data_IF_280699962916
#
_entry.id   IF_280699962916
#
_cell.length_a   1.000
_cell.length_b   1.000
_cell.length_c   1.000
_cell.angle_alpha   90.00
_cell.angle_beta   90.00
_cell.angle_gamma   90.00
#
_symmetry.space_group_name_H-M   'P 1'
#
loop_
_entity.id
_entity.type
_entity.pdbx_description
1 polymer ?
#
# COMPACT_ATOMS: atom_id res chain seq x y z
N UNK A 1 3.29 -11.57 4.68
CA UNK A 1 4.55 -10.60 4.29
C UNK A 1 4.44 -9.07 5.25
N UNK A 2 5.60 -9.16 5.89
CA UNK A 2 5.38 -7.91 6.66
C UNK A 2 5.93 -6.41 6.16
N UNK A 3 6.62 -6.72 4.73
CA UNK A 3 7.57 -5.67 4.31
C UNK A 3 6.80 -4.69 3.39
N UNK A 4 7.07 -3.60 3.92
CA UNK A 4 6.10 -2.37 3.07
C UNK A 4 5.38 -1.46 4.50
N UNK A 5 5.31 -1.86 5.79
CA UNK A 5 5.21 -1.49 7.08
C UNK A 5 3.47 -0.65 6.54
N UNK A 6 2.79 -0.94 6.26
CA UNK A 6 1.19 -0.66 5.83
C UNK A 6 -0.21 -1.52 6.47
N UNK A 7 0.41 -2.83 7.13
CA UNK A 7 -0.92 -3.79 7.26
C UNK A 7 -1.56 -3.01 8.21
N UNK A 8 -1.71 -2.30 8.91
CA UNK A 8 -2.51 -1.53 9.70
C UNK A 8 -3.41 -0.98 8.95
N UNK A 9 -2.98 -0.08 8.40
CA UNK A 9 -3.88 0.88 7.32
C UNK A 9 -4.64 0.02 6.06
N UNK A 10 -3.83 -1.03 5.60
CA UNK A 10 -4.76 -1.56 4.69
C UNK A 10 -5.88 -2.30 5.71
N UNK A 11 -5.61 -2.99 6.67
CA UNK A 11 -6.51 -3.80 7.66
C UNK A 11 -8.05 -2.90 7.98
N UNK A 12 -7.67 -1.41 8.39
CA UNK A 12 -8.55 -0.37 8.24
C UNK A 12 -9.28 -0.08 7.13
N UNK A 13 -8.86 -0.34 6.30
CA UNK A 13 -9.50 -0.05 4.91
C UNK A 13 -10.19 -1.06 4.26
N UNK A 14 -9.53 -1.91 4.46
CA UNK A 14 -10.36 -3.49 4.30
C UNK A 14 -11.44 -3.85 5.36
N UNK A 15 -11.77 -3.49 6.21
CA UNK A 15 -12.88 -3.54 7.05
C UNK A 15 -14.08 -2.24 6.97
N UNK A 16 -13.68 -1.37 6.68
CA UNK A 16 -14.29 -0.21 6.16
C UNK A 16 -14.88 -0.92 4.45
N UNK A 17 -14.29 -1.55 4.03
CA UNK A 17 -14.87 -2.15 2.53
C UNK A 17 -15.73 -3.25 3.04
N UNK A 18 -15.53 -4.08 3.63
CA UNK A 18 -16.42 -4.44 4.49
C UNK A 18 -17.98 -4.51 4.79
N UNK A 19 -17.57 -3.50 5.75
CA UNK A 19 -18.88 -3.02 6.38
C UNK A 19 -19.57 -2.20 5.20
N UNK A 20 -19.10 -1.12 4.22
CA UNK A 20 -19.83 -0.69 2.89
C UNK A 20 -20.65 -1.81 2.17
N UNK A 21 -20.14 -3.15 1.91
CA UNK A 21 -20.58 -4.19 1.00
C UNK A 21 -21.90 -4.84 2.00
N UNK A 22 -21.72 -5.14 3.08
CA UNK A 22 -22.56 -5.54 4.41
C UNK A 22 -23.96 -4.25 3.94
N UNK A 23 -23.35 -2.98 4.64
CA UNK A 23 -25.10 -2.02 4.41
C UNK A 23 -25.07 -1.90 3.12
N UNK A 24 -24.59 -1.73 1.62
CA UNK A 24 -25.37 -1.70 0.79
C UNK A 24 -25.98 -2.96 0.14
N UNK A 25 -25.52 -4.00 0.32
CA UNK A 25 -26.12 -5.21 -0.23
C UNK A 25 -26.62 -6.20 0.95
N UNK A 26 -26.85 -5.69 2.41
CA UNK A 26 -27.25 -6.68 2.98
C UNK A 26 -26.79 -7.68 3.87
N UNK A 27 -26.74 -7.79 5.13
CA UNK A 27 -25.95 -9.43 5.48
C UNK A 27 -25.99 -10.95 5.09
N UNK A 28 -25.69 -10.84 3.75
CA UNK A 28 -25.50 -12.30 3.10
C UNK A 28 -24.01 -12.57 2.12
N UNK A 29 -24.44 -13.66 0.86
CA UNK A 29 -23.41 -13.72 0.00
C UNK A 29 -22.83 -12.99 -0.90
N UNK A 30 -23.97 -12.10 -1.05
CA UNK A 30 -23.71 -11.42 -2.17
C UNK A 30 -22.98 -10.36 -1.75
N UNK A 31 -22.95 -9.43 -0.61
CA UNK A 31 -21.89 -8.33 -0.03
C UNK A 31 -20.49 -9.12 0.49
N UNK A 32 -20.34 -10.33 0.71
CA UNK A 32 -18.98 -11.16 0.77
C UNK A 32 -18.39 -11.04 -1.05
N UNK A 33 -18.88 -11.61 -1.62
CA UNK A 33 -18.84 -11.81 -2.77
C UNK A 33 -18.42 -10.34 -3.76
N UNK A 34 -19.20 -9.34 -3.51
CA UNK A 34 -19.03 -8.03 -3.78
C UNK A 34 -17.76 -7.59 -3.13
N UNK A 35 -17.39 -8.03 -1.82
CA UNK A 35 -16.29 -7.21 -1.12
C UNK A 35 -14.98 -7.86 -1.80
N UNK A 36 -15.21 -9.18 -2.08
CA UNK A 36 -13.97 -9.99 -2.65
C UNK A 36 -13.69 -9.18 -3.93
N UNK A 37 -14.73 -9.41 -4.79
CA UNK A 37 -14.60 -9.05 -6.43
C UNK A 37 -13.77 -6.95 -5.98
N UNK A 38 -13.49 -6.35 -5.26
CA UNK A 38 -13.29 -4.98 -4.94
C UNK A 38 -11.74 -5.21 -4.25
N UNK A 39 -11.61 -6.33 -3.50
CA UNK A 39 -10.59 -6.06 -2.45
C UNK A 39 -9.65 -7.19 -3.01
N UNK A 40 -9.57 -8.22 -3.14
CA UNK A 40 -9.03 -9.32 -3.86
C UNK A 40 -7.71 -8.87 -5.02
N UNK A 41 -8.17 -8.30 -5.90
CA UNK A 41 -7.47 -7.55 -6.95
C UNK A 41 -5.88 -6.18 -6.09
N UNK A 42 -7.18 -5.19 -5.24
CA UNK A 42 -6.29 -4.59 -4.93
C UNK A 42 -5.07 -5.13 -4.01
N UNK A 43 -5.77 -6.13 -2.65
CA UNK A 43 -4.70 -6.11 -2.12
C UNK A 43 -3.47 -7.50 -2.73
N UNK A 44 -3.90 -7.78 -3.38
CA UNK A 44 -2.61 -8.77 -4.49
C UNK A 44 -1.97 -8.17 -5.36
N UNK A 45 -2.00 -6.85 -5.72
CA UNK A 45 -1.19 -5.92 -5.99
C UNK A 45 -0.71 -5.32 -5.21
N UNK A 46 -0.99 -5.04 -3.66
CA UNK A 46 0.08 -4.27 -2.73
C UNK A 46 1.29 -5.69 -2.67
N UNK A 47 0.52 -7.03 -2.15
CA UNK A 47 1.41 -7.85 -2.15
C UNK A 47 2.71 -8.52 -2.97
N UNK A 48 2.09 -8.22 -4.25
CA UNK A 48 2.91 -8.53 -5.10
C UNK A 48 4.26 -7.31 -5.63
N UNK A 49 3.65 -6.05 -5.40
CA UNK A 49 4.58 -5.09 -4.62
C UNK A 49 5.62 -4.97 -3.81
N UNK A 50 4.88 -5.53 -2.76
CA UNK A 50 5.80 -5.65 -1.72
C UNK A 50 7.00 -6.68 -1.85
N UNK A 51 7.07 -7.94 -3.01
CA UNK A 51 8.15 -8.93 -3.67
C UNK A 51 9.02 -8.14 -4.48
N UNK A 52 9.01 -7.26 -5.10
CA UNK A 52 9.62 -7.04 -6.11
C UNK A 52 10.08 -5.25 -5.86
N UNK A 53 9.25 -4.21 -5.17
CA UNK A 53 9.56 -3.01 -5.28
C UNK A 53 9.18 -2.39 -3.61
N UNK A 54 9.25 -3.27 -2.70
CA UNK A 54 9.41 -3.04 -1.23
C UNK A 54 10.16 -2.01 -0.62
N UNK A 55 10.44 -1.59 0.23
CA UNK A 55 10.63 -0.53 1.06
C UNK A 55 12.50 -1.51 1.14
N UNK A 56 12.28 -2.80 1.30
CA UNK A 56 13.10 -3.52 1.70
C UNK A 56 14.51 -3.60 0.01
N UNK A 57 13.66 -3.29 -1.06
CA UNK A 57 14.40 -3.25 -2.56
C UNK A 57 15.56 -2.10 -2.05
N UNK A 58 15.27 -0.96 -1.92
CA UNK A 58 16.41 -0.19 -1.31
C UNK A 58 17.81 -0.37 -0.72
N UNK A 59 17.55 -1.30 0.44
CA UNK A 59 18.75 -2.12 1.33
C UNK A 59 19.33 -3.18 0.37
N UNK A 60 18.79 -3.71 -0.88
CA UNK A 60 19.65 -4.77 -1.95
C UNK A 60 20.42 -3.50 -2.77
N UNK A 61 19.46 -2.42 -2.97
CA UNK A 61 20.25 -1.56 -3.97
C UNK A 61 21.77 -0.68 -3.09
N UNK A 62 21.91 -0.67 -1.96
CA UNK A 62 23.21 -0.44 -1.04
C UNK A 62 23.81 -1.21 -1.03
N UNK A 63 23.03 -2.72 -0.88
CA UNK A 63 24.32 -3.71 -0.82
C UNK A 63 25.23 -3.78 -2.29
N UNK A 64 24.36 -3.73 -2.70
CA UNK A 64 25.11 -3.81 -4.47
C UNK A 64 25.75 -2.98 -4.85
N UNK A 65 25.77 -1.79 -4.15
CA UNK A 65 27.02 -0.35 -4.67
C UNK A 65 27.79 -0.22 -3.56
N UNK A 66 27.87 -1.11 -2.70
CA UNK A 66 29.17 -0.54 -1.31
C UNK A 66 28.61 -1.63 -0.48
N UNK A 67 28.36 -2.97 -0.76
CA UNK A 67 28.32 -4.15 0.53
C UNK A 67 27.87 -3.77 1.31
N UNK A 68 27.06 -2.74 1.88
CA UNK A 68 26.25 -2.08 3.18
C UNK A 68 27.35 -1.25 4.17
N UNK A 69 28.09 -0.89 3.61
CA UNK A 69 28.94 0.00 4.60
C UNK A 69 29.50 1.33 3.48
N UNK A 70 29.46 2.27 4.55
CA UNK A 70 29.24 3.89 3.71
C UNK A 70 29.19 4.43 5.31
N UNK A 71 29.69 5.62 4.66
CA UNK A 71 29.84 6.97 5.63
C UNK A 71 28.69 7.92 5.79
N UNK A 72 28.50 8.04 4.51
CA UNK A 72 26.94 9.11 4.62
C UNK A 72 25.92 8.00 3.04
N UNK A 73 25.20 7.90 3.51
CA UNK A 73 23.85 7.17 2.49
C UNK A 73 24.26 8.05 1.11
N UNK A 74 24.09 9.26 1.09
CA UNK A 74 23.98 9.97 0.27
C UNK A 74 24.99 10.08 -1.10
N UNK A 75 26.27 9.21 -0.30
CA UNK A 75 27.32 8.74 -1.21
C UNK A 75 27.04 7.11 -1.85
N UNK A 76 26.09 6.65 -1.79
CA UNK A 76 25.25 4.97 -2.41
C UNK A 76 24.11 5.83 -3.04
N UNK A 77 23.19 6.39 -2.25
CA UNK A 77 22.04 6.85 -2.98
C UNK A 77 21.77 7.74 -2.92
N UNK A 78 21.52 8.87 -3.72
CA UNK A 78 20.93 10.27 -3.91
C UNK A 78 19.51 10.37 -2.91
N UNK A 79 18.89 11.66 -2.35
CA UNK A 79 17.83 11.80 -2.23
C UNK A 79 17.03 11.81 -2.98
N UNK A 80 16.61 12.09 -4.55
CA UNK A 80 16.17 12.20 -5.72
C UNK A 80 15.57 10.56 -5.82
N UNK A 81 16.83 9.50 -6.22
CA UNK A 81 16.32 8.20 -6.00
C UNK A 81 15.66 7.92 -4.65
N UNK A 82 16.07 7.95 -3.51
CA UNK A 82 15.13 7.63 -2.27
C UNK A 82 14.02 8.26 -2.15
N UNK A 83 13.47 9.38 -2.83
CA UNK A 83 12.01 10.29 -2.84
C UNK A 83 11.61 9.07 -4.12
N UNK A 84 11.59 8.76 -5.54
CA UNK A 84 11.48 8.42 -6.20
C UNK A 84 10.92 7.00 -5.81
N UNK A 85 11.80 6.38 -5.02
CA UNK A 85 11.22 4.63 -4.98
C UNK A 85 10.08 5.19 -4.06
N UNK A 86 10.39 5.38 -2.85
CA UNK A 86 8.93 6.40 -1.71
C UNK A 86 7.97 6.32 -2.67
N UNK A 87 8.15 7.88 -3.24
CA UNK A 87 6.77 8.05 -4.15
C UNK A 87 6.05 6.77 -5.23
N UNK A 88 6.68 6.02 -5.61
CA UNK A 88 6.33 4.98 -6.47
C UNK A 88 5.56 3.82 -5.71
N UNK A 89 6.41 3.21 -4.54
CA UNK A 89 5.38 2.58 -3.66
C UNK A 89 4.47 3.27 -2.87
N UNK A 90 4.51 4.16 -2.47
CA UNK A 90 2.70 4.80 -1.86
C UNK A 90 1.70 4.90 -2.59
N UNK A 91 2.39 5.44 -4.45
CA UNK A 91 1.33 4.78 -5.23
C UNK A 91 0.92 3.96 -5.10
N UNK A 92 1.71 2.46 -5.37
CA UNK A 92 1.19 1.31 -5.70
C UNK A 92 -0.06 0.99 -4.32
N UNK A 93 0.83 1.32 -2.92
CA UNK A 93 -0.12 0.87 -1.84
C UNK A 93 -1.18 1.70 -1.78
N UNK A 94 -1.88 3.02 -2.12
CA UNK A 94 -2.62 4.03 -2.06
C UNK A 94 -2.72 4.78 -1.39
N UNK A 95 -1.22 5.17 -0.67
CA UNK A 95 -0.70 5.90 0.40
C UNK A 95 -0.23 7.56 -0.29
N UNK A 96 -1.04 8.09 -1.45
CA UNK A 96 -0.65 9.41 -2.15
C UNK A 96 -1.37 10.20 -1.39
N UNK A 97 -0.65 11.19 -0.49
CA UNK A 97 -1.25 11.80 0.90
C UNK A 97 -2.08 13.08 -0.10
N UNK A 98 -1.80 13.20 -1.26
CA UNK A 98 -2.84 14.28 -1.87
C UNK A 98 -4.08 13.57 -2.23
N UNK A 99 -4.12 12.93 -2.93
CA UNK A 99 -5.39 11.42 -3.24
C UNK A 99 -6.21 10.90 -1.80
N UNK A 100 -5.43 10.89 -0.84
CA UNK A 100 -6.02 10.67 0.24
C UNK A 100 -6.64 11.63 0.84
N UNK A 101 -6.39 12.99 1.25
CA UNK A 101 -6.96 14.17 1.44
C UNK A 101 -7.80 14.47 0.70
N UNK A 102 -8.26 14.04 -0.45
CA UNK A 102 -9.10 14.41 -1.35
C UNK A 102 -10.28 13.68 -1.87
N UNK A 103 -10.12 12.65 -1.08
CA UNK A 103 -10.77 11.24 -1.32
C UNK A 103 -12.03 11.56 -0.29
N UNK A 104 -13.37 11.11 -0.93
CA UNK A 104 -14.50 10.91 -0.21
C UNK A 104 -14.24 10.22 1.28
N UNK A 105 -14.70 9.65 1.93
CA UNK A 105 -15.30 9.06 2.78
C UNK A 105 -15.49 7.70 1.91
N UNK A 106 -14.73 6.10 2.90
CA UNK A 106 -15.58 5.32 2.38
C UNK A 106 -17.09 4.64 2.74
N UNK A 107 -17.26 5.19 3.69
CA UNK A 107 -18.50 5.42 4.28
C UNK A 107 -19.94 6.49 3.62
N UNK A 108 -19.57 7.59 3.46
CA UNK A 108 -19.93 8.99 3.57
C UNK A 108 -20.67 8.50 2.07
N UNK A 109 -21.33 8.13 1.03
CA UNK A 109 -22.39 7.70 0.70
C UNK A 109 -23.77 7.49 1.66
N UNK A 110 -23.14 6.32 2.75
CA UNK A 110 -24.17 5.53 3.68
C UNK A 110 -24.84 6.27 4.63
N UNK A 111 -24.52 7.88 4.99
CA UNK A 111 -24.44 8.68 5.60
C UNK A 111 -25.59 9.66 5.41
#
# INVERSE_FOLDING_TARGET
YPVGSNGASQAIIDARKLAFHLKVNGLNETALLSYEKEMLPLTAKITLANRSSGPDALLQVVEDRCGGTFNNIQEVISQSELKNHSEKYKSIAGLNIERLNNADSILSSLI
#
